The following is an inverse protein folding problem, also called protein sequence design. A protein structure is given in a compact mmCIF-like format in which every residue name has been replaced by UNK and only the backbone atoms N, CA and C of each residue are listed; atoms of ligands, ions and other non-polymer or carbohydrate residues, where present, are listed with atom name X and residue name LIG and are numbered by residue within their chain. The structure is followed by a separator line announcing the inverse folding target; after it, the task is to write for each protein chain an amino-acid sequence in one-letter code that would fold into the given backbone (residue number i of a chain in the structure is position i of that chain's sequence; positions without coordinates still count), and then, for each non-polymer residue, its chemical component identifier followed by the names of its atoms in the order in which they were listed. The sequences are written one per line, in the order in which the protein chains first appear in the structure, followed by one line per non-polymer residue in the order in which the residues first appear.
data_IF_582537134445
#
_entry.id   IF_582537134445
#
_cell.length_a   1.000
_cell.length_b   1.000
_cell.length_c   1.000
_cell.angle_alpha   90.00
_cell.angle_beta   90.00
_cell.angle_gamma   90.00
#
_symmetry.space_group_name_H-M   'P 1'
#
loop_
_entity.id
_entity.type
_entity.pdbx_description
1 polymer ?
#
# COMPACT_ATOMS: atom_id res chain seq x y z
N UNK A 1 -24.23 -8.40 2.15
CA UNK A 1 -22.99 -7.63 1.37
C UNK A 1 -23.32 -6.59 0.33
N UNK A 2 -23.44 -5.59 0.49
CA UNK A 2 -23.56 -4.62 -0.83
C UNK A 2 -23.17 -4.85 -2.13
N UNK A 3 -23.96 -4.82 -2.97
CA UNK A 3 -23.02 -5.08 -4.21
C UNK A 3 -23.99 -3.55 -5.27
N UNK A 4 -24.60 -2.90 -5.18
CA UNK A 4 -25.04 -1.64 -5.46
C UNK A 4 -25.62 -0.83 -4.67
N UNK A 5 -25.23 0.58 -4.75
CA UNK A 5 -25.44 1.31 -3.69
C UNK A 5 -26.04 2.47 -4.85
N UNK A 6 -27.53 3.09 -4.29
CA UNK A 6 -28.20 4.12 -5.03
C UNK A 6 -28.49 5.05 -4.08
N UNK A 7 -28.18 6.38 -3.96
CA UNK A 7 -27.84 7.44 -3.35
C UNK A 7 -29.13 8.46 -4.30
N UNK A 8 -30.09 9.00 -3.40
CA UNK A 8 -30.91 10.11 -4.44
C UNK A 8 -30.34 11.46 -3.31
N UNK A 9 -29.88 12.36 -4.52
CA UNK A 9 -29.82 13.88 -3.64
C UNK A 9 -30.48 14.65 -4.27
N UNK A 10 -31.12 15.06 -3.46
CA UNK A 10 -32.59 16.00 -3.34
C UNK A 10 -31.75 17.21 -2.84
N UNK A 11 -31.33 17.55 -1.78
CA UNK A 11 -31.21 18.59 -1.23
C UNK A 11 -29.38 19.31 -1.03
N UNK A 12 -29.60 20.63 -1.46
CA UNK A 12 -28.10 20.79 -0.75
C UNK A 12 -28.04 21.91 0.61
N UNK A 13 -26.92 21.09 1.20
CA UNK A 13 -26.75 21.88 2.41
C UNK A 13 -25.63 22.95 2.31
N UNK A 14 -25.77 24.11 2.98
CA UNK A 14 -25.69 25.47 2.77
C UNK A 14 -24.28 25.61 3.90
N UNK A 15 -24.20 24.50 4.58
CA UNK A 15 -22.74 24.04 5.52
C UNK A 15 -23.17 24.49 7.00
N UNK A 16 -24.27 25.31 7.09
CA UNK A 16 -25.10 26.15 8.47
C UNK A 16 -26.20 25.08 9.17
N UNK A 17 -26.19 23.78 8.48
CA UNK A 17 -27.81 23.02 8.63
C UNK A 17 -29.01 23.53 7.84
N UNK A 18 -28.81 23.87 6.92
CA UNK A 18 -30.05 24.82 6.26
C UNK A 18 -29.74 23.75 4.80
N UNK A 19 -31.52 23.29 4.47
CA UNK A 19 -31.59 22.04 3.11
C UNK A 19 -32.22 23.20 2.30
N UNK A 20 -31.99 23.03 1.15
CA UNK A 20 -32.66 24.23 0.06
C UNK A 20 -32.66 22.56 -0.87
N UNK A 21 -33.82 22.93 -1.68
CA UNK A 21 -34.29 21.87 -2.78
C UNK A 21 -33.38 22.34 -4.29
N UNK A 22 -32.87 21.18 -4.69
CA UNK A 22 -31.81 21.17 -5.73
C UNK A 22 -32.72 21.39 -6.55
N UNK A 23 -32.32 22.04 -7.83
CA UNK A 23 -32.87 22.84 -8.85
C UNK A 23 -32.89 21.51 -9.43
N UNK A 24 -32.03 20.73 -9.91
CA UNK A 24 -32.43 19.40 -10.45
C UNK A 24 -31.71 17.82 -9.28
N UNK A 25 -32.21 17.02 -9.22
CA UNK A 25 -32.64 16.10 -8.43
C UNK A 25 -31.87 14.76 -9.12
N UNK A 26 -30.73 14.65 -8.28
CA UNK A 26 -29.39 13.74 -8.65
C UNK A 26 -29.61 12.18 -8.36
N UNK A 27 -29.66 11.36 -8.76
CA UNK A 27 -29.14 10.01 -8.32
C UNK A 27 -27.33 9.22 -8.75
N UNK A 28 -26.93 9.31 -7.17
CA UNK A 28 -25.86 8.57 -7.33
C UNK A 28 -25.34 7.40 -7.08
N UNK A 29 -24.54 6.83 -8.24
CA UNK A 29 -24.88 5.05 -7.82
C UNK A 29 -23.47 4.35 -8.11
N UNK A 30 -23.12 3.73 -7.43
CA UNK A 30 -21.86 2.85 -7.36
C UNK A 30 -22.44 1.49 -7.11
N UNK A 31 -21.29 0.64 -8.14
CA UNK A 31 -21.27 -1.07 -8.06
C UNK A 31 -20.14 -1.72 -7.74
N UNK A 32 -20.18 -2.67 -7.33
CA UNK A 32 -18.90 -3.79 -7.07
C UNK A 32 -18.42 -4.37 -8.08
N UNK A 33 -17.80 -4.24 -9.19
CA UNK A 33 -17.88 -5.52 -10.58
C UNK A 33 -17.20 -6.43 -9.79
N UNK A 34 -16.35 -6.72 -8.72
CA UNK A 34 -16.25 -7.95 -8.17
C UNK A 34 -17.34 -8.64 -7.72
N UNK A 35 -18.21 -7.76 -6.78
CA UNK A 35 -18.97 -8.25 -5.49
C UNK A 35 -20.43 -8.87 -7.16
N UNK A 36 -20.98 -7.90 -7.85
CA UNK A 36 -21.64 -8.13 -8.64
C UNK A 36 -20.92 -9.80 -9.40
N UNK A 37 -19.75 -9.96 -9.96
CA UNK A 37 -19.22 -11.35 -10.23
C UNK A 37 -19.53 -12.78 -9.32
N UNK A 38 -19.07 -12.38 -8.05
CA UNK A 38 -19.83 -13.35 -6.89
C UNK A 38 -21.26 -14.03 -7.33
N UNK A 39 -22.13 -12.89 -7.09
CA UNK A 39 -23.15 -13.22 -7.49
C UNK A 39 -23.94 -13.87 -8.56
N UNK A 40 -23.16 -13.18 -9.74
CA UNK A 40 -23.54 -13.60 -11.20
C UNK A 40 -22.82 -15.07 -11.45
N UNK A 41 -21.73 -15.09 -10.49
CA UNK A 41 -21.11 -16.84 -10.86
C UNK A 41 -21.45 -17.90 -9.59
N UNK A 42 -22.08 -17.30 -8.70
CA UNK A 42 -22.68 -18.18 -7.79
C UNK A 42 -21.47 -18.66 -7.13
N UNK A 43 -20.60 -18.00 -6.27
CA UNK A 43 -19.15 -17.82 -5.58
C UNK A 43 -19.13 -17.56 -4.38
N UNK A 44 -18.68 -18.12 -3.35
CA UNK A 44 -19.13 -17.78 -1.87
C UNK A 44 -18.16 -16.26 -1.52
N UNK A 45 -16.99 -16.22 -2.75
CA UNK A 45 -16.14 -15.21 -2.14
C UNK A 45 -15.36 -14.18 -3.18
N UNK A 46 -15.16 -13.24 -3.15
CA UNK A 46 -14.11 -12.46 -4.75
C UNK A 46 -13.08 -13.31 -4.84
N UNK A 47 -12.48 -13.83 -3.49
CA UNK A 47 -11.66 -14.66 -4.38
C UNK A 47 -12.05 -15.97 -5.22
N UNK A 48 -12.62 -16.20 -5.32
CA UNK A 48 -13.22 -17.35 -5.85
C UNK A 48 -13.79 -16.88 -7.37
N UNK A 49 -14.13 -15.54 -7.45
CA UNK A 49 -14.23 -15.01 -9.38
C UNK A 49 -13.10 -15.22 -9.94
N UNK A 50 -13.52 -15.53 -11.01
CA UNK A 50 -12.62 -16.27 -12.75
C UNK A 50 -11.53 -15.45 -12.38
N UNK A 51 -11.38 -14.39 -12.91
CA UNK A 51 -10.40 -13.42 -12.82
C UNK A 51 -9.39 -13.23 -11.36
N UNK A 52 -9.91 -13.49 -10.27
CA UNK A 52 -9.06 -13.26 -8.99
C UNK A 52 -8.59 -14.33 -8.57
N UNK A 53 -9.26 -15.66 -8.91
CA UNK A 53 -9.18 -17.04 -8.53
C UNK A 53 -7.87 -17.36 -9.43
N UNK A 54 -7.81 -17.14 -10.95
CA UNK A 54 -6.03 -17.31 -11.75
C UNK A 54 -5.17 -16.70 -10.63
N UNK A 55 -5.27 -15.58 -10.38
CA UNK A 55 -4.27 -14.98 -9.69
C UNK A 55 -4.15 -15.59 -8.22
N UNK A 56 -4.98 -15.68 -6.97
CA UNK A 56 -5.17 -16.85 -6.14
C UNK A 56 -4.37 -17.79 -6.03
N UNK A 57 -4.94 -18.67 -7.31
CA UNK A 57 -4.65 -19.81 -7.50
C UNK A 57 -2.70 -19.98 -8.11
N UNK A 58 -1.88 -19.10 -8.56
CA UNK A 58 -0.87 -18.58 -9.29
C UNK A 58 0.11 -18.16 -7.58
N UNK A 59 -0.62 -17.39 -6.78
CA UNK A 59 -0.10 -17.57 -5.05
C UNK A 59 0.24 -18.62 -4.92
N UNK A 60 -0.69 -19.36 -4.67
CA UNK A 60 -0.63 -21.06 -3.67
C UNK A 60 0.19 -21.99 -4.99
N UNK A 61 0.45 -21.78 -5.97
CA UNK A 61 1.34 -22.55 -6.85
C UNK A 61 2.95 -21.67 -6.52
N UNK A 62 3.24 -20.60 -6.28
CA UNK A 62 4.08 -20.07 -6.16
C UNK A 62 5.01 -19.91 -5.04
N UNK A 63 3.97 -20.20 -3.75
CA UNK A 63 4.13 -20.73 -2.42
C UNK A 63 4.04 -21.69 -2.06
N UNK A 64 3.89 -23.09 -2.79
CA UNK A 64 3.49 -24.56 -2.33
C UNK A 64 2.01 -24.87 -1.53
N UNK A 65 1.06 -23.89 -1.26
CA UNK A 65 0.45 -23.46 -0.02
C UNK A 65 -1.00 -24.29 -0.70
N UNK A 66 -2.04 -24.75 -0.24
CA UNK A 66 -3.25 -25.13 -1.04
C UNK A 66 -4.45 -24.22 0.15
N UNK A 67 -5.02 -23.88 -1.00
CA UNK A 67 -6.02 -22.68 -0.30
C UNK A 67 -6.94 -22.78 0.72
N UNK A 68 -7.85 -22.47 1.47
CA UNK A 68 -8.67 -23.35 2.47
C UNK A 68 -7.92 -24.28 3.32
N UNK A 69 -6.49 -24.52 3.66
CA UNK A 69 -6.56 -25.72 4.65
C UNK A 69 -6.14 -25.03 5.97
N UNK A 70 -5.48 -23.55 5.56
CA UNK A 70 -4.79 -23.21 7.18
C UNK A 70 -5.36 -21.36 6.85
N UNK A 71 -6.09 -20.95 7.84
CA UNK A 71 -6.08 -19.64 8.49
C UNK A 71 -5.41 -19.32 7.92
N UNK A 72 -4.43 -18.79 8.45
CA UNK A 72 -3.09 -17.91 8.05
C UNK A 72 -2.37 -17.61 7.03
N UNK A 73 -2.44 -19.32 6.10
CA UNK A 73 -1.92 -19.20 5.40
C UNK A 73 -2.94 -18.59 3.89
N UNK A 74 -4.35 -19.08 4.49
CA UNK A 74 -5.09 -17.86 3.59
C UNK A 74 -5.19 -16.78 3.70
N UNK A 75 -5.45 -15.98 4.41
CA UNK A 75 -5.17 -14.50 5.37
C UNK A 75 -4.23 -13.89 4.17
N UNK A 76 -2.86 -14.56 3.97
CA UNK A 76 -1.80 -14.41 3.60
C UNK A 76 -1.90 -14.19 1.59
N UNK A 77 -2.40 -15.47 1.43
CA UNK A 77 -2.82 -15.58 0.01
C UNK A 77 -3.78 -14.75 -0.20
N UNK A 78 -4.92 -14.46 0.23
CA UNK A 78 -5.83 -12.90 0.11
C UNK A 78 -5.04 -11.93 0.02
N UNK A 79 -4.35 -11.71 0.95
CA UNK A 79 -3.83 -10.47 1.40
C UNK A 79 -2.76 -9.56 -0.23
N UNK A 80 -1.86 -10.70 -0.63
CA UNK A 80 -0.88 -10.98 -1.85
C UNK A 80 -1.64 -10.44 -2.77
N UNK A 81 -3.01 -11.32 -3.34
CA UNK A 81 -3.68 -11.73 -4.52
C UNK A 81 -4.53 -9.98 -4.48
N UNK A 82 -4.98 -9.56 -3.17
CA UNK A 82 -5.53 -8.07 -3.30
C UNK A 82 -4.30 -6.96 -3.36
N UNK A 83 -3.17 -7.10 -2.74
CA UNK A 83 -2.07 -6.26 -2.71
C UNK A 83 -1.73 -6.19 -4.39
N UNK A 84 -1.27 -7.06 -5.03
CA UNK A 84 -0.73 -7.36 -6.46
C UNK A 84 -0.98 -6.42 -7.59
N UNK A 85 -2.81 -6.89 -7.51
CA UNK A 85 -3.56 -6.31 -8.10
C UNK A 85 -3.33 -4.99 -8.36
N UNK A 86 -3.78 -4.66 -7.03
CA UNK A 86 -4.16 -2.59 -6.47
C UNK A 86 -2.51 -2.06 -6.98
N UNK A 87 -1.54 -2.62 -6.58
CA UNK A 87 0.03 -2.29 -7.06
C UNK A 87 -0.06 -2.14 -8.42
N UNK A 88 0.04 -3.05 -9.23
CA UNK A 88 -0.02 -2.84 -10.96
C UNK A 88 -0.76 -2.60 -11.40
N UNK A 89 -1.84 -1.82 -10.68
CA UNK A 89 -2.91 -0.60 -11.30
C UNK A 89 -2.30 0.38 -10.96
N UNK A 90 -1.74 0.92 -9.35
CA UNK A 90 -1.11 2.10 -9.21
C UNK A 90 -0.02 2.62 -10.38
N UNK A 91 0.34 1.46 -10.24
CA UNK A 91 2.02 1.69 -11.24
C UNK A 91 2.03 2.29 -12.40
N UNK A 92 1.13 1.33 -13.36
CA UNK A 92 -0.03 1.90 -14.31
C UNK A 92 -0.32 2.97 -14.63
N UNK A 93 -0.86 3.34 -13.49
CA UNK A 93 -1.22 4.93 -13.43
C UNK A 93 0.08 6.39 -13.35
N UNK A 94 0.93 5.94 -13.01
CA UNK A 94 1.99 6.78 -12.84
C UNK A 94 2.41 6.62 -11.29
N UNK A 95 2.31 6.18 -10.44
CA UNK A 95 2.53 6.23 -9.38
C UNK A 95 3.65 5.38 -8.68
N UNK A 96 4.34 6.07 -7.97
CA UNK A 96 5.97 5.56 -7.86
C UNK A 96 5.51 5.40 -6.17
N UNK A 97 6.19 4.19 -5.76
CA UNK A 97 6.54 4.28 -3.95
C UNK A 97 7.35 5.27 -3.93
N UNK A 98 7.11 5.80 -2.40
CA UNK A 98 7.75 6.96 -2.04
C UNK A 98 7.31 6.72 -0.17
N UNK A 99 7.96 7.72 0.47
CA UNK A 99 7.69 7.93 1.44
C UNK A 99 6.54 8.74 2.20
N UNK A 100 5.91 9.39 1.21
CA UNK A 100 4.69 10.28 1.29
C UNK A 100 3.85 10.05 0.38
N UNK A 101 2.18 10.20 0.82
CA UNK A 101 1.23 10.66 0.01
C UNK A 101 0.94 9.37 -0.45
N UNK A 102 0.35 9.36 -1.81
CA UNK A 102 -0.28 7.97 -2.42
C UNK A 102 0.59 7.04 -2.98
N UNK A 103 2.01 7.87 -3.18
CA UNK A 103 3.22 6.90 -3.36
C UNK A 103 3.76 6.09 -1.75
N UNK A 104 3.24 6.48 -0.75
CA UNK A 104 3.74 5.96 0.45
C UNK A 104 2.66 4.63 0.48
N UNK A 105 1.45 4.31 0.07
CA UNK A 105 -0.17 3.55 0.00
C UNK A 105 0.64 2.64 -0.44
N UNK A 106 0.89 2.58 -2.10
CA UNK A 106 1.71 1.98 -3.22
C UNK A 106 2.77 1.20 -2.44
N UNK A 107 3.69 2.09 -1.42
CA UNK A 107 5.49 1.13 -1.15
C UNK A 107 4.58 0.48 -0.02
N UNK A 108 3.37 0.41 0.97
CA UNK A 108 2.94 -0.55 2.26
C UNK A 108 2.19 -1.64 1.50
N UNK A 109 1.76 -1.47 0.49
CA UNK A 109 1.27 -2.55 -0.45
C UNK A 109 2.43 -3.75 -0.95
N UNK A 110 3.16 -3.10 -1.57
CA UNK A 110 4.29 -3.59 -2.15
C UNK A 110 4.80 -4.42 -0.32
N UNK A 111 5.12 -3.68 0.24
CA UNK A 111 6.27 -4.41 1.44
C UNK A 111 4.80 -5.53 2.33
N UNK A 112 3.99 -5.09 2.36
CA UNK A 112 2.98 -5.70 3.40
C UNK A 112 2.66 -7.30 1.96
N UNK A 113 2.81 -7.57 0.97
CA UNK A 113 2.87 -8.89 0.34
C UNK A 113 4.11 -9.70 0.06
N UNK A 114 5.32 -8.40 0.07
CA UNK A 114 6.18 -9.34 0.25
C UNK A 114 6.74 -10.13 1.62
N UNK A 115 6.15 -9.52 2.79
CA UNK A 115 6.34 -9.62 3.82
C UNK A 115 5.53 -11.22 4.53
N UNK A 116 3.75 -11.07 3.55
CA UNK A 116 2.82 -12.49 3.56
C UNK A 116 4.01 -13.47 2.69
N UNK A 117 4.45 -13.32 1.53
CA UNK A 117 5.26 -13.91 0.67
C UNK A 117 6.32 -14.61 1.74
N UNK A 118 6.69 -14.19 2.31
CA UNK A 118 7.73 -14.95 3.48
C UNK A 118 7.14 -15.65 4.16
N UNK A 119 6.08 -15.07 4.67
CA UNK A 119 4.99 -16.09 5.94
C UNK A 119 4.65 -17.71 5.33
N UNK A 120 4.32 -17.40 4.02
CA UNK A 120 3.81 -18.69 2.87
C UNK A 120 4.78 -19.68 2.79
N UNK A 121 6.50 -19.14 2.82
CA UNK A 121 7.51 -19.89 2.92
C UNK A 121 8.35 -19.04 1.10
N UNK A 122 7.64 -18.60 0.72
CA UNK A 122 8.38 -17.79 -1.04
C UNK A 122 9.98 -17.02 -0.44
N UNK A 123 10.67 -17.82 -1.28
CA UNK A 123 12.18 -16.46 -1.23
C UNK A 123 12.53 -15.97 -2.87
N UNK A 124 13.07 -15.10 -2.71
CA UNK A 124 13.42 -14.25 -3.69
C UNK A 124 12.20 -13.45 -4.10
N UNK A 125 12.53 -12.97 -4.99
CA UNK A 125 11.09 -12.10 -6.14
C UNK A 125 10.20 -12.48 -6.60
N UNK A 126 9.04 -12.34 -6.43
CA UNK A 126 7.51 -12.81 -7.06
C UNK A 126 6.41 -11.99 -7.26
N UNK A 127 7.00 -10.87 -7.06
CA UNK A 127 5.72 -10.02 -7.37
C UNK A 127 5.49 -9.80 -8.26
N UNK A 128 6.38 -9.26 -9.19
CA UNK A 128 6.57 -9.23 -10.68
C UNK A 128 5.80 -10.44 -11.69
N UNK A 129 6.08 -11.21 -11.17
CA UNK A 129 5.24 -12.58 -11.72
C UNK A 129 4.09 -12.64 -11.46
N UNK A 130 3.80 -12.49 -10.16
CA UNK A 130 1.97 -12.31 -10.11
C UNK A 130 1.30 -10.91 -10.63
N UNK A 131 2.07 -10.26 -11.08
CA UNK A 131 1.89 -8.80 -11.47
C UNK A 131 1.67 -9.25 -13.51
N UNK A 132 2.32 -9.65 -13.99
CA UNK A 132 2.23 -10.77 -14.91
C UNK A 132 1.10 -11.36 -15.54
N UNK A 133 0.01 -11.79 -14.09
CA UNK A 133 -0.82 -12.85 -14.12
C UNK A 133 -2.16 -11.55 -14.50
N UNK A 134 -2.14 -10.37 -13.27
CA UNK A 134 -3.17 -8.92 -13.68
C UNK A 134 -3.57 -8.66 -14.79
N UNK A 135 -1.67 -8.19 -15.40
CA UNK A 135 -1.97 -7.61 -16.68
C UNK A 135 -3.04 -8.73 -17.81
N UNK A 136 -1.90 -9.98 -17.79
CA UNK A 136 -2.72 -10.94 -18.56
C UNK A 136 -4.32 -11.11 -18.58
N UNK A 137 -4.95 -10.98 -17.20
CA UNK A 137 -6.27 -11.14 -16.53
C UNK A 137 -7.19 -9.75 -17.30
N UNK A 138 -6.65 -8.55 -17.63
CA UNK A 138 -6.79 -7.59 -17.22
C UNK A 138 -6.58 -6.18 -18.83
N UNK A 139 -5.77 -6.76 -19.72
CA UNK A 139 -5.29 -6.15 -20.64
C UNK A 139 -6.46 -5.86 -21.69
N UNK A 140 -7.44 -6.95 -21.53
CA UNK A 140 -8.37 -6.89 -22.47
C UNK A 140 -9.31 -5.50 -22.64
N UNK A 141 -9.61 -5.12 -20.87
CA UNK A 141 -9.81 -3.35 -20.58
C UNK A 141 -9.06 -2.39 -20.42
N UNK A 142 -7.54 -3.08 -20.11
CA UNK A 142 -6.72 -1.82 -19.76
C UNK A 142 -5.67 -1.74 -20.63
N UNK A 143 -5.81 -1.92 -21.79
CA UNK A 143 -4.50 -2.27 -22.71
C UNK A 143 -2.85 -1.44 -22.46
N UNK A 144 -3.43 -0.31 -21.42
CA UNK A 144 -2.14 0.29 -21.00
C UNK A 144 -1.44 -0.54 -19.90
N UNK A 145 -1.83 -1.32 -19.58
CA UNK A 145 -0.94 -2.41 -18.32
C UNK A 145 0.47 -3.43 -19.22
N UNK A 146 -0.47 -3.73 -20.77
CA UNK A 146 0.50 -4.37 -21.43
C UNK A 146 1.66 -4.10 -22.14
N UNK A 147 1.38 -2.15 -22.22
CA UNK A 147 2.06 -1.36 -22.84
C UNK A 147 3.08 -0.69 -21.88
N UNK A 148 2.94 -0.98 -20.47
CA UNK A 148 3.70 -0.23 -19.23
C UNK A 148 3.93 -1.75 -18.42
N UNK A 149 3.98 -2.92 -19.16
CA UNK A 149 4.43 -4.13 -18.63
C UNK A 149 5.82 -4.17 -18.13
N UNK A 150 6.77 -3.78 -18.77
CA UNK A 150 8.22 -4.03 -18.48
C UNK A 150 8.69 -2.39 -17.27
N UNK A 151 8.01 -1.97 -17.09
CA UNK A 151 7.91 -0.33 -16.02
C UNK A 151 7.46 -1.31 -15.06
N UNK A 152 6.58 -1.58 -15.09
CA UNK A 152 5.51 -2.18 -13.56
C UNK A 152 6.41 -2.76 -13.18
N UNK A 153 7.40 -4.33 -13.63
CA UNK A 153 7.44 -5.55 -13.22
C UNK A 153 9.43 -4.55 -12.79
N UNK A 154 10.13 -3.77 -13.26
CA UNK A 154 10.83 -2.49 -13.05
C UNK A 154 10.71 -2.12 -11.76
N UNK A 155 9.49 -1.62 -11.33
CA UNK A 155 9.49 -1.05 -10.17
C UNK A 155 9.49 -1.30 -8.76
N UNK A 156 8.17 -2.58 -9.27
CA UNK A 156 8.27 -4.07 -8.45
C UNK A 156 9.01 -4.65 -7.68
N UNK A 157 9.72 -5.15 -8.69
CA UNK A 157 11.20 -5.90 -8.47
C UNK A 157 12.59 -5.02 -7.55
N UNK A 158 12.51 -3.71 -8.28
CA UNK A 158 13.54 -2.58 -7.00
C UNK A 158 12.73 -2.38 -5.57
N UNK A 159 11.38 -2.35 -5.55
CA UNK A 159 11.03 -2.24 -4.21
C UNK A 159 10.82 -3.64 -3.68
N UNK A 160 10.65 -4.76 -3.87
CA UNK A 160 10.70 -5.86 -3.14
C UNK A 160 12.40 -5.72 -3.27
N UNK A 161 13.43 -6.19 -4.01
CA UNK A 161 14.73 -6.24 -3.62
C UNK A 161 15.08 -5.24 -2.14
N UNK A 162 14.51 -4.30 -2.35
CA UNK A 162 15.07 -3.29 -1.61
C UNK A 162 14.53 -3.37 0.01
N UNK A 163 13.73 -3.82 -0.24
CA UNK A 163 12.79 -4.38 1.50
C UNK A 163 13.38 -5.49 1.41
N UNK A 164 13.73 -6.60 0.63
CA UNK A 164 14.21 -7.96 1.04
C UNK A 164 15.62 -8.35 2.15
N UNK A 165 16.33 -6.86 1.59
CA UNK A 165 17.74 -6.79 1.80
C UNK A 165 17.34 -6.08 3.29
N UNK A 166 16.69 -5.73 3.82
CA UNK A 166 15.94 -5.15 5.41
C UNK A 166 15.36 -5.64 6.15
N UNK A 167 13.90 -6.20 5.04
CA UNK A 167 13.62 -7.22 6.55
C UNK A 167 14.00 -8.27 7.49
N UNK A 168 14.82 -8.71 7.21
CA UNK A 168 15.64 -10.05 7.67
C UNK A 168 15.64 -9.59 8.99
N UNK A 169 16.92 -8.43 8.60
CA UNK A 169 17.56 -7.32 10.21
C UNK A 169 16.41 -6.96 10.71
N UNK A 170 15.56 -5.79 10.19
CA UNK A 170 14.49 -5.47 10.86
C UNK A 170 13.27 -6.13 11.55
N UNK A 171 12.98 -7.39 11.20
CA UNK A 171 12.03 -8.21 11.98
C UNK A 171 13.39 -9.05 13.19
N UNK A 172 14.62 -9.29 13.43
CA UNK A 172 15.10 -9.71 14.18
C UNK A 172 15.50 -8.46 15.31
N UNK A 173 15.32 -7.28 14.95
CA UNK A 173 15.51 -6.33 15.84
C UNK A 173 14.46 -5.86 16.79
N UNK A 174 13.00 -5.99 15.54
CA UNK A 174 11.85 -6.12 16.64
C UNK A 174 11.80 -7.31 17.21
N UNK A 175 12.16 -8.53 17.29
CA UNK A 175 12.08 -9.51 17.93
C UNK A 175 12.83 -9.41 19.01
N UNK A 176 14.36 -8.57 18.96
CA UNK A 176 15.22 -8.49 20.28
C UNK A 176 14.53 -7.40 21.22
N UNK A 177 13.57 -6.27 20.80
CA UNK A 177 12.50 -5.14 21.06
C UNK A 177 11.56 -6.00 21.81
N UNK A 178 10.90 -6.61 21.35
CA UNK A 178 9.74 -7.66 21.97
C UNK A 178 10.30 -8.49 23.11
N UNK A 179 11.59 -8.86 23.13
CA UNK A 179 11.70 -9.72 24.31
C UNK A 179 12.41 -8.73 25.37
N UNK A 180 12.88 -7.61 24.99
CA UNK A 180 12.78 -6.21 25.88
C UNK A 180 11.64 -6.19 26.76
N UNK A 181 10.71 -6.06 25.88
CA UNK A 181 9.40 -5.43 26.38
C UNK A 181 8.88 -6.39 27.14
N UNK A 182 9.14 -7.62 26.84
CA UNK A 182 8.60 -8.92 27.64
C UNK A 182 9.26 -8.87 29.00
N UNK A 183 10.70 -8.49 28.99
CA UNK A 183 11.09 -8.53 30.45
C UNK A 183 11.02 -7.43 31.04
N UNK A 184 10.74 -6.47 30.74
CA UNK A 184 10.18 -5.20 31.38
C UNK A 184 8.95 -5.14 31.57
N UNK A 185 7.83 -6.27 31.46
CA UNK A 185 6.73 -6.35 31.49
C UNK A 185 5.81 -5.38 30.87
N UNK A 186 6.10 -4.67 29.65
CA UNK A 186 5.12 -3.93 28.95
C UNK A 186 5.33 -4.39 27.49
N UNK A 187 3.76 -3.54 27.36
CA UNK A 187 3.47 -4.21 26.28
C UNK A 187 3.17 -2.98 25.08
N UNK A 188 3.65 -2.39 25.03
CA UNK A 188 3.84 -0.85 24.51
C UNK A 188 4.79 -0.43 23.63
N UNK A 189 5.23 -0.67 22.65
CA UNK A 189 6.39 -0.43 21.75
C UNK A 189 6.66 1.09 21.89
N UNK A 190 7.74 1.89 22.25
CA UNK A 190 8.25 3.27 22.28
C UNK A 190 8.17 3.53 20.85
N UNK A 191 7.38 4.89 20.58
CA UNK A 191 8.08 5.71 19.21
C UNK A 191 9.29 5.68 19.12
N UNK A 192 10.14 5.86 19.97
CA UNK A 192 11.32 6.03 19.45
C UNK A 192 12.23 4.98 18.91
N UNK A 193 11.77 3.42 19.22
CA UNK A 193 12.19 2.54 18.78
C UNK A 193 11.41 2.38 17.60
N UNK A 194 10.34 2.32 17.63
CA UNK A 194 9.40 2.19 16.44
C UNK A 194 10.16 3.30 14.93
N UNK A 195 10.27 4.34 15.39
CA UNK A 195 10.69 5.50 14.86
C UNK A 195 12.29 4.82 14.20
N UNK A 196 13.25 4.11 14.82
CA UNK A 196 14.53 3.46 14.37
C UNK A 196 14.32 2.41 13.42
N UNK A 197 13.36 1.60 13.71
CA UNK A 197 12.64 0.58 12.58
C UNK A 197 12.55 0.78 11.28
N UNK A 198 11.56 2.26 11.44
CA UNK A 198 11.52 2.86 10.21
C UNK A 198 12.37 3.79 9.56
N UNK A 199 13.10 4.38 10.32
CA UNK A 199 13.93 5.22 9.72
C UNK A 199 15.36 4.52 9.28
N UNK A 200 15.71 3.65 10.22
CA UNK A 200 16.85 2.74 9.81
C UNK A 200 17.00 1.34 8.75
N UNK A 201 15.66 0.76 9.27
CA UNK A 201 15.69 -0.63 8.44
C UNK A 201 14.71 -0.35 7.67
N UNK A 202 13.94 1.27 7.15
CA UNK A 202 12.85 0.92 6.44
C UNK A 202 11.91 0.29 6.35
N UNK A 203 11.02 -0.17 7.66
CA UNK A 203 10.38 -1.08 8.08
C UNK A 203 9.31 0.16 8.23
N UNK A 204 7.78 -0.22 7.44
CA UNK A 204 6.75 1.01 7.73
C UNK A 204 6.14 0.57 9.16
N UNK A 205 5.87 1.79 9.58
CA UNK A 205 5.27 1.93 10.83
C UNK A 205 4.05 0.91 10.77
N UNK A 206 2.80 0.85 10.03
CA UNK A 206 1.72 0.15 9.68
C UNK A 206 2.40 -1.29 10.00
N UNK A 207 3.25 -1.71 9.18
CA UNK A 207 3.94 -3.31 9.11
C UNK A 207 4.26 -3.46 10.79
N UNK A 208 4.88 -2.59 11.38
CA UNK A 208 5.54 -2.72 12.31
C UNK A 208 4.67 -2.77 13.88
N UNK A 209 3.22 -1.56 13.34
CA UNK A 209 1.96 -2.06 14.26
C UNK A 209 1.10 -3.64 13.89
N UNK A 210 1.09 -3.77 12.96
CA UNK A 210 0.31 -4.95 12.40
C UNK A 210 1.17 -6.26 12.91
N UNK A 211 2.51 -6.37 13.02
CA UNK A 211 3.15 -7.33 13.49
C UNK A 211 2.86 -7.82 15.07
N UNK A 212 3.30 -6.38 15.54
CA UNK A 212 3.10 -6.23 17.15
C UNK A 212 1.61 -6.71 17.33
N UNK A 213 0.88 -6.22 17.01
CA UNK A 213 -0.74 -6.52 17.01
C UNK A 213 -1.11 -8.38 16.90
N UNK A 214 -0.58 -8.80 16.54
CA UNK A 214 -1.08 -9.94 15.66
C UNK A 214 0.04 -10.97 17.05
N UNK A 215 0.48 -10.42 17.76
CA UNK A 215 1.09 -11.01 18.73
C UNK A 215 0.48 -10.08 20.42
N UNK A 216 -0.24 -9.16 20.25
CA UNK A 216 -1.01 -8.80 21.44
C UNK A 216 -0.21 -7.58 22.14
N UNK A 217 1.02 -6.80 21.27
CA UNK A 217 1.40 -5.85 21.93
C UNK A 217 0.56 -4.63 21.02
N UNK A 218 0.94 -3.52 21.66
CA UNK A 218 0.92 -2.00 20.86
C UNK A 218 1.59 -0.87 20.46
N UNK A 219 1.68 -0.43 20.13
CA UNK A 219 2.82 1.34 19.73
C UNK A 219 2.26 2.28 19.98
N UNK A 220 2.96 2.99 20.76
CA UNK A 220 3.02 4.63 20.74
C UNK A 220 3.48 5.32 19.67
N UNK A 221 1.99 5.29 18.65
CA UNK A 221 2.06 6.51 17.55
C UNK A 221 2.36 7.73 17.88
N UNK A 222 2.08 8.03 19.15
CA UNK A 222 1.99 9.62 19.06
C UNK A 222 3.99 9.80 19.59
N UNK A 223 4.52 9.08 20.30
CA UNK A 223 5.77 9.28 20.56
C UNK A 223 6.53 9.26 18.56
N UNK A 224 5.97 8.06 18.20
CA UNK A 224 6.78 8.44 16.73
C UNK A 224 6.11 9.37 15.86
N UNK A 225 4.97 10.25 16.08
CA UNK A 225 4.46 11.13 15.28
C UNK A 225 5.50 12.35 15.49
N UNK A 226 6.38 12.54 17.00
CA UNK A 226 7.15 13.32 17.32
C UNK A 226 8.48 13.28 16.83
N UNK A 227 9.07 11.94 16.88
CA UNK A 227 10.40 11.61 16.37
C UNK A 227 10.21 12.26 14.58
N UNK A 228 9.17 12.13 14.06
CA UNK A 228 8.56 12.14 12.49
C UNK A 228 9.20 13.35 12.33
N UNK A 229 8.26 14.31 12.97
CA UNK A 229 8.43 16.11 13.20
C UNK A 229 9.70 16.44 13.87
N UNK A 230 10.53 16.01 14.70
CA UNK A 230 11.70 16.23 14.43
C UNK A 230 12.64 15.81 13.62
N UNK A 231 12.77 14.96 12.77
CA UNK A 231 13.55 14.72 11.69
C UNK A 231 13.31 15.43 10.68
N UNK A 232 11.91 15.90 10.16
CA UNK A 232 11.76 16.66 9.32
C UNK A 232 11.91 18.47 9.80
N UNK A 233 11.97 18.44 10.84
CA UNK A 233 12.68 20.00 11.01
C UNK A 233 13.96 19.88 11.33
N UNK A 234 14.76 18.77 11.55
CA UNK A 234 16.13 18.89 11.10
C UNK A 234 16.62 19.19 9.69
N UNK A 235 16.18 18.07 8.91
CA UNK A 235 15.90 17.88 7.73
C UNK A 235 15.77 19.44 6.52
N UNK A 236 14.57 20.61 7.04
CA UNK A 236 14.06 21.49 6.84
C UNK A 236 15.63 22.57 7.27
N UNK A 237 16.18 22.58 8.94
CA UNK A 237 17.11 23.50 8.87
C UNK A 237 18.52 23.57 8.38
N UNK A 238 18.58 21.64 8.16
CA UNK A 238 19.75 21.61 7.32
C UNK A 238 19.87 22.24 5.59
N UNK A 239 18.45 22.29 5.34
CA UNK A 239 18.85 22.60 3.73
C UNK A 239 18.75 24.12 3.80
N UNK A 240 18.33 24.76 4.38
CA UNK A 240 18.52 26.29 4.49
C UNK A 240 20.06 26.57 5.15
N UNK A 241 20.49 25.61 6.01
CA UNK A 241 22.01 25.76 6.02
C UNK A 241 22.94 25.36 4.44
N UNK A 242 22.23 24.72 3.25
CA UNK A 242 22.79 24.51 2.31
C UNK A 242 22.67 25.14 0.98
N UNK A 243 22.15 26.08 1.01
CA UNK A 243 20.97 27.52 -0.08
C UNK A 243 22.90 27.74 0.10
N UNK A 244 24.10 26.96 -0.20
CA UNK A 244 25.05 27.90 -0.88
C UNK A 244 25.70 28.41 -2.06
N UNK A 245 24.27 28.69 -2.97
CA UNK A 245 24.54 29.13 -4.14
C UNK A 245 23.58 30.37 -4.16
N UNK A 246 23.68 31.48 -3.72
CA UNK A 246 23.05 32.85 -4.37
C UNK A 246 22.14 32.90 -4.77
N UNK A 247 21.17 31.98 -5.36
CA UNK A 247 20.07 31.92 -5.97
C UNK A 247 18.91 31.72 -5.50
N UNK A 248 18.07 32.97 -5.00
CA UNK A 248 16.48 33.05 -4.54
C UNK A 248 15.48 31.57 -5.33
N UNK A 249 15.21 30.65 -4.26
CA UNK A 249 14.75 29.47 -4.65
C UNK A 249 13.26 29.96 -5.61
N UNK A 250 12.50 31.21 -5.44
CA UNK A 250 12.01 31.56 -6.67
C UNK A 250 12.70 31.36 -8.05
N UNK A 251 13.48 31.58 -8.02
CA UNK A 251 13.92 31.72 -9.72
C UNK A 251 13.70 30.25 -10.09
N UNK A 252 13.70 29.31 -9.87
CA UNK A 252 14.11 27.87 -10.32
C UNK A 252 12.82 27.40 -10.45
N UNK A 253 11.38 28.47 -9.43
CA UNK A 253 10.34 27.81 -9.94
C UNK A 253 10.08 28.29 -11.36
N UNK A 254 10.31 29.59 -11.21
CA UNK A 254 10.04 30.33 -12.53
C UNK A 254 10.43 29.70 -13.76
N UNK A 255 11.53 29.34 -14.17
CA UNK A 255 12.41 28.32 -15.21
C UNK A 255 11.64 27.27 -15.21
N UNK A 256 10.66 26.62 -14.44
CA UNK A 256 10.26 24.66 -14.67
C UNK A 256 8.86 25.52 -15.38
N UNK A 257 7.96 26.46 -15.14
CA UNK A 257 6.83 27.13 -15.88
C UNK A 257 7.24 27.59 -17.29
N UNK A 258 8.74 28.13 -17.49
CA UNK A 258 8.62 28.59 -19.08
C UNK A 258 9.26 27.53 -19.85
N UNK A 259 9.21 26.28 -19.72
CA UNK A 259 8.86 24.99 -20.59
C UNK A 259 8.28 24.41 -20.88
N UNK A 260 6.77 24.75 -20.35
CA UNK A 260 5.60 24.06 -20.68
C UNK A 260 5.17 24.56 -22.33
N UNK A 261 5.38 23.76 -23.21
CA UNK A 261 4.48 24.09 -24.80
C UNK A 261 3.21 24.57 -24.37
N UNK A 262 2.84 25.87 -24.50
CA UNK A 262 1.68 26.29 -25.09
C UNK A 262 1.02 25.67 -26.31
N UNK A 263 -0.23 24.57 -26.03
CA UNK A 263 -0.98 24.01 -26.96
C UNK A 263 -2.40 24.14 -26.44
#
# INVERSE_FOLDING_TARGET
MEVWNNVFTQFENDGNGNYTTLKQKNIDTGMGLERLAVVVQDVDSIFDVDTICALRNLVCKISGKEYEKNYNDDVSIRLITDHIRSATFMISDGIMPTNEGRGYVLRRLIRRAARHGRLLGIEGTFLAKLSEEVINGSKAGYPELEEKKEFIFKVLTNEENQFNKTIDQGLRILGEMEDEMKAAGEKTLSGENAFKLYDTYGFPMDLTKEILEEKGYDIDEAGFQKCMEEQRNKARSAREVTNYMGADATVYLSLIHISEPTR
#
